data_IF_223080350525
#
_entry.id   IF_223080350525
#
_cell.length_a   1.000
_cell.length_b   1.000
_cell.length_c   1.000
_cell.angle_alpha   90.00
_cell.angle_beta   90.00
_cell.angle_gamma   90.00
#
_symmetry.space_group_name_H-M   'P 1'
#
loop_
_entity.id
_entity.type
_entity.pdbx_description
1 polymer ?
#
# COMPACT_ATOMS: atom_id res chain seq x y z
N UNK A 1 -6.42 11.62 10.69
CA UNK A 1 -7.03 12.47 9.54
C UNK A 1 -8.45 11.89 10.03
N UNK A 2 -9.14 10.72 8.96
CA UNK A 2 -10.86 10.52 9.09
C UNK A 2 -11.04 10.79 10.44
N UNK A 3 -10.84 10.00 11.39
CA UNK A 3 -11.83 9.92 12.83
C UNK A 3 -11.50 11.28 13.07
N UNK A 4 -10.69 12.05 13.16
CA UNK A 4 -10.84 13.61 13.51
C UNK A 4 -11.85 14.72 12.78
N UNK A 5 -11.79 13.94 11.83
CA UNK A 5 -12.96 14.91 10.81
C UNK A 5 -14.01 14.17 11.15
N UNK A 6 -14.54 13.03 11.48
CA UNK A 6 -15.94 12.57 11.86
C UNK A 6 -16.01 12.98 13.38
N UNK A 7 -14.93 13.47 14.54
CA UNK A 7 -15.16 14.03 15.45
C UNK A 7 -15.88 15.25 15.74
N UNK A 8 -14.89 15.75 15.04
CA UNK A 8 -14.63 17.61 14.99
C UNK A 8 -15.58 18.40 13.69
N UNK A 9 -16.03 17.81 12.73
CA UNK A 9 -16.88 18.15 11.89
C UNK A 9 -18.17 17.74 12.12
N UNK A 10 -19.04 18.53 12.93
CA UNK A 10 -20.48 18.24 13.39
C UNK A 10 -21.99 17.93 12.11
N UNK A 11 -22.16 17.10 11.75
CA UNK A 11 -23.17 16.49 10.88
C UNK A 11 -22.48 15.93 9.99
N UNK A 12 -21.15 15.49 10.25
CA UNK A 12 -20.76 14.70 9.37
C UNK A 12 -20.83 13.33 9.28
N UNK A 13 -20.95 12.48 10.25
CA UNK A 13 -21.04 11.32 10.88
C UNK A 13 -22.50 10.88 9.91
N UNK A 14 -23.99 11.71 10.48
CA UNK A 14 -24.94 11.87 9.96
C UNK A 14 -25.41 11.99 8.80
N UNK A 15 -24.28 12.61 7.91
CA UNK A 15 -24.57 13.09 6.77
C UNK A 15 -25.48 14.39 6.54
N UNK A 16 -24.99 15.03 7.19
CA UNK A 16 -26.67 16.20 6.89
C UNK A 16 -25.87 16.98 5.60
N UNK A 17 -27.27 17.50 5.18
CA UNK A 17 -27.26 18.06 4.02
C UNK A 17 -26.26 19.32 4.30
N UNK A 18 -25.42 19.89 3.37
CA UNK A 18 -24.74 21.11 3.34
C UNK A 18 -23.02 20.69 3.98
N UNK A 19 -22.93 19.71 4.79
CA UNK A 19 -21.88 19.38 5.46
C UNK A 19 -21.15 18.48 4.58
N UNK A 20 -19.78 18.61 4.48
CA UNK A 20 -18.53 18.44 3.99
C UNK A 20 -17.36 17.55 4.17
N UNK A 21 -16.89 16.73 4.12
CA UNK A 21 -15.80 16.33 3.91
C UNK A 21 -14.33 17.06 4.27
N UNK A 22 -13.37 17.10 4.73
CA UNK A 22 -11.86 17.54 3.99
C UNK A 22 -11.25 16.83 3.17
N UNK A 23 -11.59 16.37 1.93
CA UNK A 23 -10.40 15.33 1.37
C UNK A 23 -8.93 16.31 1.40
N UNK A 24 -9.01 17.35 1.17
CA UNK A 24 -7.81 18.09 1.07
C UNK A 24 -6.32 17.80 1.67
N UNK A 25 -6.98 17.97 3.11
CA UNK A 25 -6.23 17.27 4.18
C UNK A 25 -5.24 15.98 3.90
N UNK A 26 -6.41 15.15 3.61
CA UNK A 26 -6.18 13.63 3.45
C UNK A 26 -5.41 13.47 2.14
N UNK A 27 -5.44 14.18 1.27
CA UNK A 27 -4.38 14.59 0.00
C UNK A 27 -3.27 14.72 0.38
N UNK A 28 -3.00 15.83 1.20
CA UNK A 28 -1.82 16.65 1.70
C UNK A 28 -1.35 15.59 2.20
N UNK A 29 -1.62 15.15 3.53
CA UNK A 29 -0.98 14.32 3.94
C UNK A 29 -0.15 13.00 3.60
N UNK A 30 -1.03 12.02 2.84
CA UNK A 30 -0.81 11.07 1.61
C UNK A 30 0.74 11.19 0.70
N UNK A 31 0.38 12.54 -0.06
CA UNK A 31 1.42 13.47 -0.85
C UNK A 31 2.58 13.60 -0.35
N UNK A 32 2.73 14.45 0.75
CA UNK A 32 3.95 14.37 1.82
C UNK A 32 4.41 13.88 2.18
N UNK A 33 4.10 12.50 2.68
CA UNK A 33 4.24 11.15 3.15
C UNK A 33 4.75 10.34 1.91
N UNK A 34 4.69 10.54 0.56
CA UNK A 34 4.98 9.62 -0.36
C UNK A 34 6.40 10.03 -0.59
N UNK A 35 6.51 11.42 -1.08
CA UNK A 35 7.16 12.29 -1.60
C UNK A 35 8.53 12.04 -0.73
N UNK A 36 8.50 11.91 0.56
CA UNK A 36 9.89 11.95 1.71
C UNK A 36 10.28 10.18 1.62
N UNK A 37 9.12 9.30 2.06
CA UNK A 37 9.15 7.89 1.89
C UNK A 37 10.09 7.28 0.44
N UNK A 38 9.50 8.37 -0.53
CA UNK A 38 10.43 7.43 -1.96
C UNK A 38 11.62 7.65 -2.08
N UNK A 39 12.04 8.59 -1.58
CA UNK A 39 13.45 9.38 -1.82
C UNK A 39 14.31 7.57 -1.01
N UNK A 40 14.24 7.43 0.06
CA UNK A 40 15.26 6.32 0.94
C UNK A 40 15.61 5.19 -0.45
N UNK A 41 14.46 4.57 -0.35
CA UNK A 41 14.31 3.21 -1.37
C UNK A 41 14.75 3.37 -2.84
N UNK A 42 15.02 4.68 -3.46
CA UNK A 42 15.11 5.16 -4.59
C UNK A 42 16.65 5.42 -4.56
N UNK A 43 16.98 5.77 -3.21
CA UNK A 43 18.54 5.92 -3.25
C UNK A 43 18.86 4.66 -3.03
N UNK A 44 18.38 3.69 -2.59
CA UNK A 44 19.17 2.35 -2.10
C UNK A 44 19.70 1.92 -3.27
N UNK A 45 18.11 2.00 -4.29
CA UNK A 45 18.57 1.06 -5.19
C UNK A 45 19.44 1.59 -6.38
N UNK A 46 19.88 2.78 -6.24
CA UNK A 46 21.05 3.38 -7.16
C UNK A 46 22.32 3.36 -6.59
N UNK A 47 22.53 3.71 -5.10
CA UNK A 47 23.61 3.72 -4.81
C UNK A 47 24.15 2.30 -3.99
N UNK A 48 23.66 1.26 -4.13
CA UNK A 48 24.10 -0.15 -3.78
C UNK A 48 24.94 -0.64 -4.68
N UNK A 49 24.77 -0.92 -6.03
CA UNK A 49 25.12 -1.14 -7.14
C UNK A 49 26.69 -0.63 -7.42
N UNK A 50 26.38 0.32 -6.91
CA UNK A 50 28.05 1.47 -7.12
C UNK A 50 28.96 0.95 -5.67
N UNK A 51 27.95 1.25 -4.27
CA UNK A 51 29.21 0.41 -3.61
C UNK A 51 29.82 -1.14 -3.62
N UNK A 52 28.79 -1.61 -3.53
CA UNK A 52 29.16 -2.69 -4.22
C UNK A 52 29.88 -3.48 -5.30
N UNK A 53 29.82 -2.47 -6.69
CA UNK A 53 30.72 -2.90 -7.56
C UNK A 53 32.13 -1.94 -7.54
N UNK A 54 32.25 -1.13 -6.79
CA UNK A 54 33.46 -0.19 -6.43
C UNK A 54 34.23 -1.13 -5.17
N UNK A 55 33.44 -0.82 -4.20
CA UNK A 55 33.79 -1.55 -3.04
C UNK A 55 34.68 -3.06 -2.77
N UNK A 56 33.67 -4.00 -3.59
CA UNK A 56 33.83 -5.45 -3.30
C UNK A 56 34.40 -5.92 -4.69
N UNK A 57 33.83 -5.14 -5.82
CA UNK A 57 34.16 -6.08 -7.40
C UNK A 57 33.03 -6.11 -7.62
N UNK A 58 33.42 -6.48 -9.25
CA UNK A 58 32.51 -6.97 -10.01
C UNK A 58 32.22 -8.58 -10.15
N UNK A 59 32.73 -9.04 -9.42
CA UNK A 59 32.06 -10.77 -9.44
C UNK A 59 30.46 -10.51 -7.75
N UNK A 60 31.09 -9.73 -6.84
CA UNK A 60 30.07 -9.21 -6.04
C UNK A 60 28.79 -8.97 -6.95
N UNK A 61 29.12 -7.70 -7.37
CA UNK A 61 27.95 -6.91 -8.08
C UNK A 61 26.92 -7.82 -8.95
N UNK A 62 27.80 -8.94 -9.68
CA UNK A 62 27.14 -9.54 -10.51
C UNK A 62 26.35 -10.73 -9.23
N UNK A 63 26.45 -11.26 -8.47
CA UNK A 63 25.80 -12.10 -7.16
C UNK A 63 24.90 -11.31 -7.08
N UNK A 64 24.86 -10.02 -6.61
CA UNK A 64 24.03 -9.23 -5.81
C UNK A 64 22.90 -8.70 -6.97
N UNK A 65 23.15 -8.59 -8.40
CA UNK A 65 22.57 -8.58 -9.32
C UNK A 65 21.37 -9.77 -9.80
N UNK A 66 21.81 -10.56 -9.87
CA UNK A 66 21.36 -12.03 -9.70
C UNK A 66 20.48 -12.39 -8.43
N UNK A 67 20.57 -12.32 -7.21
CA UNK A 67 19.65 -12.11 -5.82
C UNK A 67 18.79 -11.34 -6.13
N UNK A 68 18.89 -10.31 -5.87
CA UNK A 68 18.02 -9.03 -6.13
C UNK A 68 16.77 -9.43 -7.21
N UNK A 69 17.21 -9.80 -9.04
CA UNK A 69 16.19 -10.15 -9.37
C UNK A 69 15.97 -11.51 -9.20
N UNK A 70 16.24 -12.66 -8.75
CA UNK A 70 15.63 -14.07 -8.12
C UNK A 70 14.26 -13.27 -7.17
N UNK A 71 15.09 -13.22 -5.79
CA UNK A 71 14.30 -12.64 -4.81
C UNK A 71 12.81 -11.15 -5.61
N UNK A 72 13.55 -10.33 -6.34
CA UNK A 72 12.57 -9.25 -6.78
C UNK A 72 11.27 -10.06 -7.60
N UNK A 73 10.99 -10.56 -8.40
CA UNK A 73 10.30 -11.66 -9.45
C UNK A 73 9.97 -12.25 -8.34
N UNK A 74 10.19 -13.14 -7.61
CA UNK A 74 9.05 -13.78 -6.71
C UNK A 74 8.53 -13.30 -5.65
N UNK A 75 8.80 -12.10 -5.04
CA UNK A 75 8.37 -11.19 -4.14
C UNK A 75 6.72 -10.52 -4.49
N UNK A 76 7.71 -9.72 -6.21
CA UNK A 76 6.32 -8.89 -6.61
C UNK A 76 5.29 -9.86 -7.03
N UNK A 77 5.45 -11.33 -7.66
CA UNK A 77 4.23 -12.02 -8.35
C UNK A 77 3.32 -12.67 -6.73
N UNK A 78 3.90 -12.49 -6.12
CA UNK A 78 3.46 -12.62 -4.41
C UNK A 78 2.29 -12.05 -4.45
N UNK A 79 2.77 -10.70 -3.80
CA UNK A 79 2.52 -9.42 -3.48
C UNK A 79 1.37 -9.08 -4.20
N UNK A 80 1.54 -8.91 -5.89
CA UNK A 80 0.46 -8.60 -6.56
C UNK A 80 -0.69 -9.80 -6.83
N UNK A 81 -0.74 -11.00 -6.16
CA UNK A 81 -1.19 -12.11 -6.61
C UNK A 81 -2.18 -12.10 -5.28
N UNK A 82 -1.33 -11.97 -3.84
CA UNK A 82 -1.70 -12.15 -3.12
C UNK A 82 -2.87 -10.63 -2.20
N UNK A 83 -2.34 -9.83 -2.99
CA UNK A 83 -3.48 -8.54 -2.77
C UNK A 83 -4.65 -8.32 -3.55
N UNK A 84 -4.18 -9.15 -4.71
CA UNK A 84 -5.44 -8.89 -5.86
C UNK A 84 -6.46 -10.34 -5.39
N UNK A 85 -6.24 -11.56 -4.76
CA UNK A 85 -7.02 -12.59 -4.27
C UNK A 85 -7.44 -12.06 -3.18
N UNK A 86 -7.13 -11.36 -1.87
CA UNK A 86 -7.81 -10.48 -0.91
C UNK A 86 -9.05 -9.44 -1.49
N UNK A 87 -8.28 -8.90 -2.41
CA UNK A 87 -9.39 -7.58 -2.85
C UNK A 87 -10.68 -8.27 -3.68
N UNK A 88 -10.44 -9.14 -4.11
CA UNK A 88 -11.45 -9.92 -5.33
C UNK A 88 -12.29 -11.12 -4.07
N UNK A 89 -11.69 -11.63 -3.11
CA UNK A 89 -12.48 -12.01 -2.01
C UNK A 89 -13.45 -11.27 -1.07
N UNK A 90 -12.48 -10.19 -0.73
CA UNK A 90 -13.47 -9.18 -0.14
C UNK A 90 -14.69 -8.44 -0.98
N UNK A 91 -14.60 -8.55 -2.28
CA UNK A 91 -15.37 -7.67 -3.50
C UNK A 91 -16.69 -9.47 -3.31
N UNK A 92 -16.34 -10.43 -3.36
CA UNK A 92 -16.92 -11.23 -3.55
C UNK A 92 -18.14 -11.71 -2.41
N UNK A 93 -17.62 -11.63 -1.62
CA UNK A 93 -18.35 -11.27 -0.02
C UNK A 93 -19.64 -9.92 -0.31
N UNK A 94 -18.78 -9.00 -0.92
CA UNK A 94 -19.77 -7.46 -0.70
C UNK A 94 -20.53 -8.16 -1.75
N UNK A 95 -20.62 -8.81 -3.01
CA UNK A 95 -21.43 -8.87 -4.21
C UNK A 95 -22.77 -9.79 -3.35
N UNK A 96 -22.45 -10.45 -1.96
CA UNK A 96 -23.54 -11.68 -1.38
C UNK A 96 -23.41 -13.15 -2.08
N UNK A 97 -22.06 -13.21 -3.00
CA UNK A 97 -21.81 -14.56 -3.25
C UNK A 97 -21.19 -15.99 -2.77
N UNK A 98 -21.66 -14.95 -1.37
CA UNK A 98 -21.15 -16.25 -0.18
C UNK A 98 -22.29 -16.31 0.79
N UNK A 99 -22.60 -17.46 0.77
CA UNK A 99 -24.05 -18.07 1.34
C UNK A 99 -24.00 -17.62 3.09
N UNK A 100 -24.36 -17.37 3.52
CA UNK A 100 -24.51 -16.87 5.25
C UNK A 100 -23.46 -15.61 5.34
N UNK A 101 -22.68 -15.25 4.17
CA UNK A 101 -21.83 -14.09 4.67
C UNK A 101 -22.33 -12.52 4.27
N UNK A 102 -22.01 -11.13 4.69
CA UNK A 102 -22.72 -10.41 4.08
C UNK A 102 -21.59 -9.39 4.33
N UNK A 103 -21.75 -8.11 4.11
CA UNK A 103 -21.23 -6.71 3.62
C UNK A 103 -20.93 -6.33 5.39
N UNK A 104 -20.25 -6.24 6.19
CA UNK A 104 -19.77 -5.50 7.25
C UNK A 104 -20.70 -6.77 9.01
N UNK A 105 -20.47 -7.93 8.08
CA UNK A 105 -20.15 -9.05 8.77
C UNK A 105 -18.71 -9.06 9.37
N UNK A 106 -18.68 -10.13 9.90
CA UNK A 106 -17.17 -10.75 10.75
C UNK A 106 -16.27 -11.22 9.24
N UNK A 107 -16.81 -12.07 8.59
CA UNK A 107 -15.86 -12.23 7.39
C UNK A 107 -15.74 -11.14 6.44
N UNK A 108 -16.49 -10.24 6.31
CA UNK A 108 -16.04 -8.98 5.31
C UNK A 108 -15.17 -7.97 6.24
N UNK A 109 -15.12 -8.28 6.82
CA UNK A 109 -14.03 -7.43 8.65
C UNK A 109 -12.76 -8.19 8.55
N UNK A 110 -12.26 -9.31 8.29
CA UNK A 110 -11.00 -10.12 8.63
C UNK A 110 -10.77 -9.80 7.24
#
# INVERSE_FOLDING_TARGET
EIRRQFKDIPGLLEGKEGVKPDPKTCVDISTTAALKEMVLPGLVAVISPIIIGFGIGKEALGGMLAGATLAGVLLALLMANAGGAWDNAKKFIEAGEVEGEAKGGEAHKA
#
